data_IF_404005399217
#
_entry.id   IF_404005399217
#
_cell.length_a   1.000
_cell.length_b   1.000
_cell.length_c   1.000
_cell.angle_alpha   90.00
_cell.angle_beta   90.00
_cell.angle_gamma   90.00
#
_symmetry.space_group_name_H-M   'P 1'
#
loop_
_entity.id
_entity.type
_entity.pdbx_description
1 polymer ?
#
# COMPACT_ATOMS: atom_id res chain seq x y z
N UNK A 1 -0.66 12.60 -4.74
CA UNK A 1 -1.07 12.66 -3.21
C UNK A 1 -0.39 12.43 -2.15
N UNK A 2 -0.20 13.02 -1.13
CA UNK A 2 0.22 12.46 0.32
C UNK A 2 -0.55 12.52 0.92
N UNK A 3 -1.08 11.03 2.22
CA UNK A 3 -2.19 11.17 3.22
C UNK A 3 -0.88 10.57 4.32
N UNK A 4 -1.92 11.56 5.62
CA UNK A 4 -1.21 11.21 6.84
C UNK A 4 -1.57 9.88 7.36
N UNK A 5 -0.45 9.14 7.73
CA UNK A 5 -0.51 7.95 8.98
C UNK A 5 -1.56 7.84 9.45
N UNK A 6 -2.80 6.68 9.65
CA UNK A 6 -3.54 6.52 10.74
C UNK A 6 -2.95 7.07 12.38
N UNK A 7 -3.16 7.89 13.04
CA UNK A 7 -3.10 7.61 14.33
C UNK A 7 -3.89 6.53 15.11
N UNK A 8 -2.94 6.46 16.19
CA UNK A 8 -3.51 5.36 16.90
C UNK A 8 -4.86 5.48 17.88
N UNK A 9 -5.62 6.91 17.41
CA UNK A 9 -7.09 6.57 18.05
C UNK A 9 -7.92 5.97 16.55
N UNK A 10 -6.80 6.87 15.23
CA UNK A 10 -7.83 6.07 14.23
C UNK A 10 -7.64 4.53 13.91
N UNK A 11 -6.82 3.84 14.30
CA UNK A 11 -6.57 2.74 14.76
C UNK A 11 -7.60 1.92 15.36
N UNK A 12 -7.97 2.19 16.78
CA UNK A 12 -8.81 1.98 17.48
C UNK A 12 -10.40 1.88 17.22
N UNK A 13 -10.58 3.43 16.45
CA UNK A 13 -11.88 3.46 15.83
C UNK A 13 -12.51 2.67 15.18
N UNK A 14 -11.37 2.09 14.34
CA UNK A 14 -11.54 1.87 13.00
C UNK A 14 -11.73 -0.59 13.09
N UNK A 15 -10.90 -0.75 14.66
CA UNK A 15 -11.20 -1.65 15.40
C UNK A 15 -12.75 -1.83 15.89
N UNK A 16 -12.65 -0.93 16.36
CA UNK A 16 -14.05 -0.69 17.09
C UNK A 16 -15.39 -1.38 15.82
N UNK A 17 -15.25 -0.77 14.66
CA UNK A 17 -15.94 -0.89 13.37
C UNK A 17 -15.59 -1.90 12.39
N UNK A 18 -14.53 -2.68 12.70
CA UNK A 18 -14.34 -4.09 12.26
C UNK A 18 -14.90 -5.20 12.89
N UNK A 19 -15.07 -4.74 14.35
CA UNK A 19 -15.81 -5.50 15.54
C UNK A 19 -17.37 -5.41 14.51
N UNK A 20 -17.68 -4.56 15.07
CA UNK A 20 -19.42 -4.50 14.88
C UNK A 20 -19.31 -4.94 13.07
N UNK A 21 -18.52 -4.81 12.23
CA UNK A 21 -18.98 -5.34 11.37
C UNK A 21 -19.10 -7.17 11.13
N UNK A 22 -17.90 -7.21 12.26
CA UNK A 22 -18.09 -9.25 12.13
C UNK A 22 -19.40 -9.46 12.75
N UNK A 23 -19.85 -8.69 13.86
CA UNK A 23 -20.97 -8.78 14.92
C UNK A 23 -22.41 -9.18 13.87
N UNK A 24 -22.36 -8.27 12.32
CA UNK A 24 -23.27 -8.20 11.76
C UNK A 24 -22.97 -9.54 10.81
N UNK A 25 -22.20 -9.74 10.38
CA UNK A 25 -21.53 -10.56 9.14
C UNK A 25 -21.84 -12.03 9.51
N UNK A 26 -21.32 -12.09 10.82
CA UNK A 26 -21.31 -13.85 11.45
C UNK A 26 -22.97 -14.49 11.24
N UNK A 27 -24.09 -13.72 10.72
CA UNK A 27 -25.40 -14.26 10.13
C UNK A 27 -25.11 -14.42 8.78
N UNK A 28 -24.34 -14.97 7.92
CA UNK A 28 -24.25 -15.56 6.62
C UNK A 28 -24.06 -14.38 6.13
N UNK A 29 -23.77 -13.35 6.04
CA UNK A 29 -23.74 -12.32 5.25
C UNK A 29 -24.55 -11.27 5.47
N UNK A 30 -24.70 -11.49 7.28
CA UNK A 30 -25.89 -10.05 7.44
C UNK A 30 -27.10 -10.41 7.59
N UNK A 31 -28.14 -10.14 8.04
CA UNK A 31 -29.32 -10.26 8.47
C UNK A 31 -30.29 -9.77 7.49
N UNK A 32 -31.53 -10.16 7.22
CA UNK A 32 -32.47 -10.62 5.84
C UNK A 32 -32.56 -8.92 5.50
N UNK A 33 -32.92 -8.59 4.39
CA UNK A 33 -33.39 -6.96 4.03
C UNK A 33 -35.02 -7.11 4.55
N UNK A 34 -34.98 -5.78 4.91
CA UNK A 34 -36.37 -5.21 5.07
C UNK A 34 -36.88 -4.82 3.47
N UNK A 35 -38.01 -5.73 3.10
CA UNK A 35 -38.95 -4.97 1.25
C UNK A 35 -39.48 -3.61 1.53
N UNK A 36 -39.79 -3.29 2.83
CA UNK A 36 -40.11 -2.13 2.87
C UNK A 36 -39.44 -0.44 3.24
N UNK A 37 -38.20 -0.82 2.76
CA UNK A 37 -36.92 0.14 3.10
C UNK A 37 -36.26 0.17 2.10
N UNK A 38 -35.48 1.20 1.55
CA UNK A 38 -35.32 1.25 0.30
C UNK A 38 -33.44 0.54 1.26
N UNK A 39 -32.40 0.04 -0.70
CA UNK A 39 -31.40 -0.70 -0.38
C UNK A 39 -30.47 0.11 0.16
N UNK A 40 -30.36 1.60 -0.31
CA UNK A 40 -28.89 2.37 -0.28
C UNK A 40 -29.85 4.09 0.56
N UNK A 41 -28.79 3.70 1.82
CA UNK A 41 -29.10 5.10 2.09
C UNK A 41 -28.33 6.50 1.86
N UNK A 42 -27.25 6.63 1.11
CA UNK A 42 -27.10 7.67 0.11
C UNK A 42 -28.22 8.50 -1.24
N UNK A 43 -29.34 7.00 -1.27
CA UNK A 43 -30.08 7.79 -2.83
C UNK A 43 -31.52 7.97 -1.90
N UNK A 44 -31.60 7.80 -0.27
CA UNK A 44 -32.62 8.13 0.38
C UNK A 44 -32.36 9.16 1.06
N UNK A 45 -30.88 9.88 1.44
CA UNK A 45 -30.84 11.34 1.79
C UNK A 45 -30.72 12.11 0.50
N UNK A 46 -30.48 11.32 -1.20
CA UNK A 46 -30.63 12.30 -2.02
C UNK A 46 -31.55 13.13 -2.09
N UNK A 47 -32.57 12.12 -2.44
CA UNK A 47 -33.88 12.43 -2.47
C UNK A 47 -34.73 13.03 -1.77
N UNK A 48 -34.75 13.61 -0.11
CA UNK A 48 -35.14 14.66 0.32
C UNK A 48 -34.79 15.01 1.74
N UNK A 49 -34.25 14.31 2.04
CA UNK A 49 -33.97 14.73 3.62
C UNK A 49 -32.30 14.66 3.36
N UNK A 50 -31.88 16.32 4.35
CA UNK A 50 -30.47 16.89 3.79
C UNK A 50 -29.28 15.69 5.04
N UNK A 51 -30.60 15.16 6.05
CA UNK A 51 -29.21 15.05 6.93
C UNK A 51 -29.77 12.94 7.87
N UNK A 52 -29.04 12.22 7.74
CA UNK A 52 -29.80 10.98 8.61
C UNK A 52 -30.23 11.38 9.96
N UNK A 53 -31.61 11.08 9.96
CA UNK A 53 -32.19 10.82 11.53
C UNK A 53 -32.24 9.70 11.75
N UNK A 54 -31.60 9.12 12.99
CA UNK A 54 -31.84 8.20 13.79
C UNK A 54 -33.17 7.83 14.82
N UNK A 55 -34.11 8.72 14.58
CA UNK A 55 -35.17 8.58 15.28
C UNK A 55 -36.71 7.80 13.92
N UNK A 56 -35.87 8.32 13.15
CA UNK A 56 -36.99 7.90 11.59
C UNK A 56 -36.41 5.84 11.48
N UNK A 57 -37.44 5.30 11.20
CA UNK A 57 -37.50 4.35 11.43
C UNK A 57 -37.26 4.20 9.62
N UNK A 58 -37.88 4.74 8.87
CA UNK A 58 -37.63 4.49 7.64
C UNK A 58 -35.58 4.51 7.44
N UNK A 59 -35.29 5.62 8.11
CA UNK A 59 -33.67 5.78 8.08
C UNK A 59 -33.03 4.29 8.34
N UNK A 60 -32.92 4.35 9.52
CA UNK A 60 -32.36 2.68 10.14
C UNK A 60 -32.94 1.72 9.10
N UNK A 61 -33.78 1.61 9.06
CA UNK A 61 -34.19 0.06 7.85
C UNK A 61 -33.35 0.08 6.32
N UNK A 62 -33.48 1.44 6.03
CA UNK A 62 -32.44 1.55 4.89
C UNK A 62 -31.26 1.59 4.92
N UNK A 63 -30.31 2.22 6.05
CA UNK A 63 -28.78 2.00 6.58
C UNK A 63 -29.00 0.19 6.97
N UNK A 64 -30.23 -0.41 7.35
CA UNK A 64 -29.72 -1.65 7.63
C UNK A 64 -29.51 -2.70 6.18
N UNK A 65 -30.41 -2.53 5.42
CA UNK A 65 -30.77 -2.82 4.25
C UNK A 65 -28.76 -2.73 3.17
N UNK A 66 -28.96 -1.49 3.36
CA UNK A 66 -27.65 -1.17 3.01
C UNK A 66 -26.24 -2.22 3.29
N UNK A 67 -26.44 -2.06 4.53
CA UNK A 67 -25.27 -2.70 5.13
C UNK A 67 -25.21 -4.40 4.83
N UNK A 68 -26.50 -4.66 4.96
CA UNK A 68 -26.56 -5.99 4.63
C UNK A 68 -26.55 -6.69 2.95
N UNK A 69 -26.33 -5.76 2.23
CA UNK A 69 -26.21 -5.91 0.71
C UNK A 69 -24.97 -5.41 0.58
N UNK A 70 -24.09 -4.78 1.30
CA UNK A 70 -22.75 -4.72 1.11
C UNK A 70 -21.56 -6.05 1.46
N UNK A 71 -22.30 -6.39 2.65
CA UNK A 71 -21.52 -7.68 3.45
C UNK A 71 -22.00 -9.02 2.42
N UNK A 72 -23.08 -8.77 1.85
CA UNK A 72 -23.32 -10.27 0.96
C UNK A 72 -22.75 -10.38 -0.56
N UNK A 73 -22.58 -8.89 -0.83
CA UNK A 73 -22.26 -8.50 -2.20
C UNK A 73 -20.63 -9.03 -2.41
N UNK A 74 -20.31 -8.24 -0.67
CA UNK A 74 -18.41 -8.42 -0.73
C UNK A 74 -18.28 -8.98 0.73
N UNK A 75 -18.29 -10.56 0.94
CA UNK A 75 -18.11 -11.12 2.19
C UNK A 75 -16.88 -10.95 2.83
N UNK A 76 -16.65 -10.56 4.00
CA UNK A 76 -15.19 -10.28 4.94
C UNK A 76 -14.51 -8.94 4.03
N UNK A 77 -15.04 -8.22 3.35
CA UNK A 77 -14.51 -6.62 2.79
C UNK A 77 -13.79 -6.13 3.84
N UNK A 78 -14.61 -5.79 5.02
CA UNK A 78 -13.92 -4.97 6.13
C UNK A 78 -12.60 -5.62 6.06
N UNK A 79 -12.28 -6.46 6.42
CA UNK A 79 -11.51 -7.37 7.16
C UNK A 79 -10.62 -7.09 6.02
N UNK A 80 -10.32 -7.20 4.89
CA UNK A 80 -9.50 -7.11 4.34
C UNK A 80 -8.60 -5.59 3.90
N UNK A 81 -9.62 -4.91 3.88
CA UNK A 81 -9.56 -3.53 3.76
C UNK A 81 -9.41 -2.69 5.42
N UNK A 82 -9.73 -2.91 5.98
CA UNK A 82 -9.70 -2.08 7.30
C UNK A 82 -8.71 -2.84 7.83
N UNK A 83 -8.76 -3.95 8.58
CA UNK A 83 -7.25 -4.85 8.78
C UNK A 83 -5.78 -5.33 7.94
N UNK A 84 -6.27 -4.91 6.46
CA UNK A 84 -5.57 -4.96 5.64
C UNK A 84 -4.66 -3.52 5.94
N UNK A 85 -5.20 -2.80 6.14
CA UNK A 85 -4.13 -1.23 6.59
C UNK A 85 -4.33 -1.23 7.67
N UNK A 86 -5.13 -1.56 8.84
CA UNK A 86 -4.59 -0.93 10.45
C UNK A 86 -3.56 -2.10 10.74
N UNK A 87 -3.48 -3.65 10.04
CA UNK A 87 -2.98 -4.84 10.99
C UNK A 87 -2.12 -5.41 10.02
N UNK A 88 -1.50 -4.66 8.67
CA UNK A 88 -0.47 -5.44 8.33
C UNK A 88 0.06 -3.75 7.58
N UNK A 89 -0.15 -3.15 6.75
CA UNK A 89 0.38 -2.13 6.34
C UNK A 89 0.58 -1.31 6.99
N UNK A 90 0.14 -0.75 8.32
CA UNK A 90 0.59 -0.28 9.61
C UNK A 90 1.24 -0.57 10.28
N UNK A 91 1.61 -2.31 10.52
CA UNK A 91 1.99 -3.19 11.53
C UNK A 91 3.92 -2.62 11.07
N UNK A 92 4.07 -2.13 11.93
CA UNK A 92 5.59 -1.91 11.95
C UNK A 92 6.63 -2.72 11.84
N UNK A 93 6.27 -3.86 12.24
CA UNK A 93 7.29 -5.21 12.39
C UNK A 93 7.19 -5.77 10.59
N UNK A 94 6.37 -5.28 9.60
CA UNK A 94 6.47 -5.63 8.40
C UNK A 94 7.13 -4.57 8.00
N UNK A 95 7.65 -3.64 8.09
CA UNK A 95 8.38 -3.22 7.67
C UNK A 95 8.10 -2.13 6.27
N UNK A 96 6.33 -2.13 6.23
CA UNK A 96 6.38 -1.67 4.42
C UNK A 96 6.68 -0.33 4.53
N UNK A 97 5.98 0.80 5.37
CA UNK A 97 5.91 1.88 5.62
C UNK A 97 7.68 2.58 6.27
N UNK A 98 7.72 3.95 5.69
CA UNK A 98 8.93 4.27 6.48
C UNK A 98 8.54 4.92 7.90
N UNK A 99 9.19 4.54 9.09
CA UNK A 99 9.12 4.95 10.14
C UNK A 99 9.14 6.16 10.54
N UNK A 100 9.96 6.75 9.80
CA UNK A 100 10.28 8.01 10.31
C UNK A 100 9.49 9.65 9.20
N UNK A 101 8.50 8.89 9.23
CA UNK A 101 7.41 9.77 8.10
C UNK A 101 6.15 9.98 8.68
N UNK A 102 5.29 10.89 8.84
CA UNK A 102 4.26 11.62 9.19
C UNK A 102 2.83 10.51 8.55
N UNK A 103 3.37 10.27 6.86
CA UNK A 103 2.60 10.21 5.62
C UNK A 103 2.69 8.67 5.23
N UNK A 104 2.08 8.25 4.94
CA UNK A 104 2.14 6.80 4.08
C UNK A 104 2.99 6.68 2.95
N UNK A 105 4.23 6.60 3.38
CA UNK A 105 5.42 6.63 2.51
C UNK A 105 6.15 5.27 2.69
N UNK A 106 6.46 4.67 1.33
CA UNK A 106 7.51 3.45 1.41
C UNK A 106 8.26 3.33 2.44
N UNK A 107 8.72 2.22 2.92
CA UNK A 107 9.94 2.24 3.85
C UNK A 107 11.74 2.22 2.99
N UNK A 108 12.45 3.30 3.31
CA UNK A 108 13.45 3.23 2.57
C UNK A 108 14.25 1.87 2.12
N UNK A 109 14.28 1.11 2.43
CA UNK A 109 14.77 -0.35 2.54
C UNK A 109 14.32 -0.46 0.93
N UNK A 110 12.90 -0.21 0.42
CA UNK A 110 12.38 -0.74 -0.75
C UNK A 110 13.36 0.51 -1.88
N UNK A 111 14.02 1.65 -2.12
CA UNK A 111 14.75 2.42 -2.79
C UNK A 111 15.76 1.39 -2.65
N UNK A 112 16.98 1.45 -1.87
CA UNK A 112 17.73 1.12 -1.39
C UNK A 112 17.86 -0.65 -1.95
N UNK A 113 16.28 -1.78 -1.94
CA UNK A 113 16.69 -2.82 -2.68
C UNK A 113 16.63 -2.17 -4.51
N UNK A 114 15.56 -1.41 -4.59
CA UNK A 114 15.63 -1.09 -6.35
C UNK A 114 17.17 -0.41 -6.87
N UNK A 115 17.60 0.33 -6.21
CA UNK A 115 18.78 0.72 -6.15
C UNK A 115 20.13 -0.10 -6.47
N UNK A 116 20.34 -1.12 -5.38
CA UNK A 116 20.90 -2.61 -5.50
C UNK A 116 20.50 -3.31 -6.47
N UNK A 117 18.97 -3.43 -7.39
CA UNK A 117 18.53 -4.02 -8.38
C UNK A 117 19.27 -3.69 -9.12
N UNK A 118 19.14 -2.10 -9.87
CA UNK A 118 19.42 -1.52 -10.99
C UNK A 118 21.22 -1.15 -10.82
N UNK A 119 21.97 -1.75 -10.41
CA UNK A 119 23.62 -1.67 -9.88
C UNK A 119 23.62 -3.03 -10.19
N UNK A 120 22.86 -4.41 -10.04
CA UNK A 120 23.36 -5.93 -10.68
C UNK A 120 23.21 -5.66 -11.85
N UNK A 121 21.37 -5.20 -12.58
CA UNK A 121 21.51 -5.00 -14.21
C UNK A 121 22.18 -4.43 -14.91
N UNK A 122 22.74 -3.64 -14.56
CA UNK A 122 24.01 -2.79 -14.87
C UNK A 122 25.76 -3.13 -15.36
N UNK A 123 26.08 -3.71 -13.75
CA UNK A 123 26.77 -4.95 -13.75
C UNK A 123 26.69 -6.16 -14.85
N UNK A 124 25.35 -7.23 -14.88
CA UNK A 124 25.33 -8.05 -16.11
C UNK A 124 25.07 -7.44 -17.38
N UNK A 125 25.20 -6.11 -17.78
CA UNK A 125 24.23 -5.77 -18.85
C UNK A 125 26.10 -5.46 -19.53
N UNK A 126 27.30 -5.13 -19.08
CA UNK A 126 28.46 -4.34 -19.31
C UNK A 126 28.75 -5.45 -20.38
N UNK A 127 29.65 -5.16 -21.73
CA UNK A 127 30.42 -5.35 -22.22
C UNK A 127 31.68 -6.17 -22.10
N UNK A 128 31.76 -7.33 -22.50
CA UNK A 128 32.91 -7.99 -21.92
C UNK A 128 34.38 -7.30 -22.67
N UNK A 129 34.25 -6.80 -23.38
CA UNK A 129 35.37 -5.96 -24.55
C UNK A 129 36.02 -4.79 -24.08
N UNK A 130 34.82 -4.63 -22.46
CA UNK A 130 35.39 -3.01 -21.50
C UNK A 130 36.41 -3.30 -20.77
N UNK A 131 36.83 -4.84 -20.13
CA UNK A 131 37.86 -5.97 -19.60
C UNK A 131 39.00 -5.12 -20.22
N UNK A 132 39.67 -4.95 -21.50
CA UNK A 132 40.53 -4.30 -22.08
C UNK A 132 40.71 -3.36 -21.88
N UNK A 133 39.31 -1.86 -22.17
CA UNK A 133 39.50 -1.06 -22.62
C UNK A 133 38.77 0.15 -21.16
N UNK A 134 38.74 -0.39 -20.06
CA UNK A 134 38.80 0.37 -18.80
C UNK A 134 37.06 0.22 -18.40
N UNK A 135 36.72 -0.09 -17.44
CA UNK A 135 35.34 0.25 -16.40
C UNK A 135 34.80 -0.71 -15.23
N UNK A 136 34.12 -0.66 -14.49
CA UNK A 136 33.50 -0.99 -13.46
C UNK A 136 33.25 -2.64 -13.63
N UNK A 137 33.96 -3.48 -12.92
CA UNK A 137 33.98 -4.97 -12.86
C UNK A 137 33.19 -5.12 -11.50
N UNK A 138 32.65 -6.65 -11.59
CA UNK A 138 32.56 -7.34 -10.44
C UNK A 138 32.90 -8.39 -10.24
N UNK A 139 34.60 -9.09 -10.14
CA UNK A 139 35.56 -9.88 -10.77
C UNK A 139 35.72 -11.11 -9.86
N UNK A 140 35.42 -12.22 -10.58
CA UNK A 140 36.64 -13.24 -10.59
C UNK A 140 36.32 -14.35 -11.55
N UNK A 141 37.45 -14.09 -13.07
CA UNK A 141 38.05 -15.11 -13.99
C UNK A 141 39.27 -14.94 -13.91
N UNK A 142 40.14 -15.94 -14.56
CA UNK A 142 39.93 -17.22 -14.10
C UNK A 142 39.86 -17.86 -13.09
N UNK A 143 40.60 -16.88 -12.39
CA UNK A 143 41.02 -17.70 -10.62
C UNK A 143 41.27 -15.99 -9.55
N UNK A 144 41.52 -15.08 -9.82
CA UNK A 144 41.66 -13.99 -8.53
C UNK A 144 41.11 -12.50 -8.60
N UNK A 145 40.02 -12.83 -7.85
CA UNK A 145 38.52 -11.87 -7.20
C UNK A 145 39.18 -10.76 -6.69
N UNK A 146 38.43 -9.47 -7.55
CA UNK A 146 37.75 -8.96 -6.14
C UNK A 146 36.68 -8.20 -6.46
N UNK A 147 35.54 -8.88 -5.45
CA UNK A 147 34.30 -8.45 -5.38
C UNK A 147 33.70 -7.49 -4.14
N UNK A 148 33.80 -6.60 -4.20
CA UNK A 148 33.59 -6.47 -3.03
C UNK A 148 32.44 -4.51 -2.40
N UNK A 149 31.63 -4.83 -1.85
CA UNK A 149 31.16 -3.62 -1.01
C UNK A 149 30.95 -1.84 -1.51
N UNK A 150 31.03 -0.93 -0.29
CA UNK A 150 30.10 0.34 -0.57
C UNK A 150 31.44 0.83 -1.71
N UNK A 151 32.38 0.45 -2.07
CA UNK A 151 33.26 0.79 -2.54
C UNK A 151 33.16 0.29 -4.49
N UNK A 152 32.66 -0.71 -4.50
CA UNK A 152 32.08 -1.28 -5.86
C UNK A 152 30.40 -0.48 -5.83
N UNK A 153 29.80 -0.17 -4.89
CA UNK A 153 28.64 0.39 -4.77
C UNK A 153 28.60 1.83 -5.50
N UNK A 154 29.81 2.33 -4.89
CA UNK A 154 29.73 4.06 -5.35
C UNK A 154 30.53 4.03 -6.98
N UNK A 155 31.64 3.10 -7.37
CA UNK A 155 31.91 3.27 -8.86
C UNK A 155 31.02 2.81 -9.64
N UNK A 156 29.78 2.02 -9.78
CA UNK A 156 28.60 1.53 -10.60
C UNK A 156 27.53 2.95 -10.22
N UNK A 157 27.56 3.15 -9.15
CA UNK A 157 26.74 4.70 -8.95
C UNK A 157 27.65 5.81 -9.73
N UNK A 158 28.87 5.88 -10.02
CA UNK A 158 29.13 6.38 -10.58
C UNK A 158 29.39 7.00 -12.16
N UNK A 159 29.52 5.06 -12.43
CA UNK A 159 29.48 5.13 -14.15
C UNK A 159 27.92 5.31 -14.40
N UNK A 160 26.81 4.95 -13.82
CA UNK A 160 24.98 5.48 -13.74
C UNK A 160 25.01 6.93 -13.74
N UNK A 161 25.87 7.42 -13.33
CA UNK A 161 25.60 8.69 -13.27
C UNK A 161 26.25 9.98 -14.37
N UNK A 162 27.08 9.06 -15.30
CA UNK A 162 27.90 9.54 -16.33
C UNK A 162 27.75 8.78 -17.51
N UNK A 163 26.64 7.64 -17.22
CA UNK A 163 25.88 7.75 -18.32
C UNK A 163 23.95 8.55 -18.93
N UNK A 164 23.77 8.74 -18.05
CA UNK A 164 22.58 9.52 -18.08
C UNK A 164 23.26 10.81 -18.67
N UNK A 165 22.71 10.97 -19.92
CA UNK A 165 22.76 12.41 -20.79
C UNK A 165 22.14 13.89 -20.13
N UNK A 166 22.68 14.58 -19.99
CA UNK A 166 22.28 15.80 -19.43
C UNK A 166 21.50 16.67 -20.37
N UNK A 167 20.33 15.91 -19.62
CA UNK A 167 18.56 16.74 -20.12
C UNK A 167 18.46 18.34 -18.88
N UNK A 168 19.42 19.06 -19.78
CA UNK A 168 19.09 20.39 -19.07
C UNK A 168 20.39 21.10 -19.81
N UNK A 169 20.14 20.97 -21.47
CA UNK A 169 20.61 22.21 -22.17
C UNK A 169 19.23 22.52 -23.74
N UNK A 170 18.02 22.87 -23.24
CA UNK A 170 17.18 23.36 -24.42
C UNK A 170 16.26 24.03 -23.57
#
# INVERSE_FOLDING_TARGET
MKMAKPSAQDIEAADELLNILQLIDARFGGPWANPDAGDSLSELLQDGEEEFDCDNTLHLQTLYNNLASLLRNAPNFYGRVISGMCHVIMYEKNEILDPDSDCIDLHPRFTVMAKNANRYLWLRARDLDTITCGGVFAGLTPDNLVLNGEDLDAAVDAALAAQQPSEVAA
#
